data_IF_673516442607
#
_entry.id   IF_673516442607
#
_cell.length_a   1.000
_cell.length_b   1.000
_cell.length_c   1.000
_cell.angle_alpha   90.00
_cell.angle_beta   90.00
_cell.angle_gamma   90.00
#
_symmetry.space_group_name_H-M   'P 1'
#
loop_
_entity.id
_entity.type
_entity.pdbx_description
1 polymer ?
#
# COMPACT_ATOMS: atom_id res chain seq x y z
N UNK A 1 -4.90 25.14 49.31
CA UNK A 1 -5.72 24.95 48.01
C UNK A 1 -5.28 24.39 47.01
N UNK A 2 -6.27 23.48 46.53
CA UNK A 2 -6.50 22.11 45.59
C UNK A 2 -6.51 23.04 44.64
N UNK A 3 -5.40 23.14 43.10
CA UNK A 3 -5.84 22.83 42.22
C UNK A 3 -6.56 22.61 41.10
N UNK A 4 -7.86 23.18 40.41
CA UNK A 4 -8.86 23.05 39.60
C UNK A 4 -8.48 22.20 38.27
N UNK A 5 -8.90 20.78 38.29
CA UNK A 5 -8.62 20.23 36.95
C UNK A 5 -9.77 20.80 36.19
N UNK A 6 -8.87 21.26 34.99
CA UNK A 6 -10.19 22.12 33.55
C UNK A 6 -10.05 20.69 32.56
N UNK A 7 -9.26 20.14 32.69
CA UNK A 7 -9.25 19.05 31.96
C UNK A 7 -10.94 18.18 31.17
N UNK A 8 -11.60 18.51 31.85
CA UNK A 8 -12.91 17.86 31.89
C UNK A 8 -14.04 18.86 31.66
N UNK A 9 -13.28 20.16 31.49
CA UNK A 9 -14.29 21.47 30.47
C UNK A 9 -13.74 21.71 29.13
N UNK A 10 -12.57 20.85 28.80
CA UNK A 10 -12.10 20.90 27.60
C UNK A 10 -12.54 19.95 26.53
N UNK A 11 -13.03 20.79 24.96
CA UNK A 11 -13.72 19.99 24.10
C UNK A 11 -13.16 19.64 23.09
N UNK A 12 -12.19 18.94 23.19
CA UNK A 12 -10.75 18.32 22.53
C UNK A 12 -11.17 17.33 22.12
N UNK A 13 -11.31 16.83 20.85
CA UNK A 13 -11.84 15.60 20.00
C UNK A 13 -10.82 14.45 20.29
N UNK A 14 -11.56 13.13 20.64
CA UNK A 14 -12.02 12.24 20.94
C UNK A 14 -11.10 11.32 19.86
N UNK A 15 -10.53 9.93 19.71
CA UNK A 15 -10.32 9.45 18.74
C UNK A 15 -9.39 8.32 19.23
N UNK A 16 -9.87 7.32 18.73
CA UNK A 16 -9.07 5.79 18.71
C UNK A 16 -7.69 5.89 17.79
N UNK A 17 -7.59 6.31 16.74
CA UNK A 17 -6.67 6.74 16.17
C UNK A 17 -5.31 7.18 16.97
N UNK A 18 -4.14 6.54 16.22
CA UNK A 18 -3.02 6.64 17.04
C UNK A 18 -2.43 8.53 17.01
N UNK A 19 -1.99 8.79 17.78
CA UNK A 19 -1.04 10.01 17.82
C UNK A 19 -0.19 9.96 16.50
N UNK A 20 0.90 8.69 16.57
CA UNK A 20 2.00 8.67 15.95
C UNK A 20 1.57 7.52 14.68
N UNK A 21 2.34 7.86 13.74
CA UNK A 21 1.94 6.60 12.26
C UNK A 21 2.48 5.35 12.97
N UNK A 22 3.71 5.85 13.64
CA UNK A 22 4.44 3.91 13.76
C UNK A 22 4.63 2.99 12.52
N UNK A 23 4.65 3.58 11.67
CA UNK A 23 4.75 2.54 10.24
C UNK A 23 5.66 1.09 10.18
N UNK A 24 6.80 1.12 10.71
CA UNK A 24 7.58 0.31 10.83
C UNK A 24 6.71 -1.14 11.51
N UNK A 25 6.31 -0.55 12.88
CA UNK A 25 4.98 -1.72 13.64
C UNK A 25 3.80 -1.75 13.02
N UNK A 26 3.39 -1.07 12.32
CA UNK A 26 1.83 -1.01 11.57
C UNK A 26 1.82 -1.83 10.22
N UNK A 27 2.93 -1.07 9.76
CA UNK A 27 2.63 -2.03 7.91
C UNK A 27 2.53 -3.54 8.59
N UNK A 28 3.65 -4.20 8.65
CA UNK A 28 3.49 -5.75 8.88
C UNK A 28 2.26 -6.40 9.23
N UNK A 29 1.84 -5.67 10.21
CA UNK A 29 0.50 -6.23 10.60
C UNK A 29 -0.81 -5.90 9.66
N UNK A 30 -0.70 -4.54 9.35
CA UNK A 30 -1.44 -4.42 7.86
C UNK A 30 -1.42 -5.70 7.13
N UNK A 31 -0.37 -5.99 6.62
CA UNK A 31 0.85 -7.19 5.18
C UNK A 31 -0.40 -8.27 6.03
N UNK A 32 -0.31 -8.46 7.23
CA UNK A 32 -0.58 -10.03 7.98
C UNK A 32 -2.46 -10.16 7.17
N UNK A 33 -3.19 -8.27 7.59
CA UNK A 33 -4.34 -8.86 7.54
C UNK A 33 -5.03 -8.74 6.36
N UNK A 34 -4.05 -8.04 5.37
CA UNK A 34 -4.44 -8.20 3.98
C UNK A 34 -4.32 -9.85 3.49
N UNK A 35 -3.45 -9.96 3.70
CA UNK A 35 -3.27 -11.82 3.37
C UNK A 35 -4.01 -13.07 3.64
N UNK A 36 -4.14 -12.48 5.24
CA UNK A 36 -4.92 -13.27 6.52
C UNK A 36 -6.66 -13.46 5.43
N UNK A 37 -7.22 -11.91 5.09
CA UNK A 37 -8.73 -11.97 4.59
C UNK A 37 -8.35 -11.92 2.79
N UNK A 38 -7.22 -12.30 2.27
CA UNK A 38 -7.34 -12.61 1.03
C UNK A 38 -7.94 -11.37 0.37
N UNK A 39 -7.49 -9.61 0.32
CA UNK A 39 -7.94 -8.53 -0.04
C UNK A 39 -7.29 -8.92 -1.21
N UNK A 40 -6.24 -8.54 -1.78
CA UNK A 40 -5.95 -8.57 -3.31
C UNK A 40 -6.66 -9.62 -4.26
N UNK A 41 -6.82 -11.11 -3.70
CA UNK A 41 -7.55 -12.11 -4.34
C UNK A 41 -8.97 -11.53 -4.45
N UNK A 42 -9.26 -11.13 -3.78
CA UNK A 42 -10.81 -10.35 -3.40
C UNK A 42 -11.23 -9.54 -5.09
N UNK A 43 -10.08 -8.99 -4.43
CA UNK A 43 -10.45 -7.36 -5.62
C UNK A 43 -10.25 -8.07 -6.78
N UNK A 44 -9.35 -9.03 -7.32
CA UNK A 44 -9.06 -9.62 -8.83
C UNK A 44 -10.58 -10.17 -9.18
N UNK A 45 -11.55 -10.78 -8.10
CA UNK A 45 -12.88 -11.36 -8.59
C UNK A 45 -14.21 -10.19 -9.01
N UNK A 46 -14.12 -9.18 -8.31
CA UNK A 46 -14.97 -7.64 -8.18
C UNK A 46 -15.35 -6.83 -9.65
N UNK A 47 -14.27 -7.10 -10.37
CA UNK A 47 -14.14 -6.24 -11.29
C UNK A 47 -14.95 -7.29 -12.79
N UNK A 48 -15.51 -5.95 -13.13
CA UNK A 48 -16.03 -6.44 -14.53
C UNK A 48 -15.55 -5.76 -15.82
N UNK A 49 -14.83 -4.96 -15.58
CA UNK A 49 -13.86 -5.02 -17.08
C UNK A 49 -12.16 -5.50 -16.97
N UNK A 50 -11.65 -5.22 -17.22
CA UNK A 50 -10.08 -5.85 -17.41
C UNK A 50 -8.97 -4.37 -17.34
N UNK A 51 -8.46 -4.40 -16.68
CA UNK A 51 -7.09 -3.16 -17.30
C UNK A 51 -6.10 -4.04 -17.04
N UNK A 52 -5.10 -4.22 -18.07
CA UNK A 52 -4.13 -4.14 -17.83
C UNK A 52 -2.38 -3.03 -17.82
N UNK A 53 -2.07 -3.39 -17.14
CA UNK A 53 -0.66 -2.08 -16.68
C UNK A 53 0.54 -3.06 -17.11
N UNK A 54 0.97 -2.86 -18.14
CA UNK A 54 2.84 -3.59 -18.18
C UNK A 54 3.26 -3.23 -17.18
N UNK A 55 3.80 -4.36 -16.74
CA UNK A 55 5.49 -3.97 -15.47
C UNK A 55 6.48 -4.09 -16.74
N UNK A 56 7.26 -2.87 -16.65
CA UNK A 56 8.65 -2.61 -16.75
C UNK A 56 9.77 -3.60 -15.67
N UNK A 57 9.98 -4.71 -16.63
CA UNK A 57 10.56 -5.32 -15.23
C UNK A 57 11.96 -4.85 -15.00
N UNK A 58 12.24 -4.73 -13.17
CA UNK A 58 13.79 -4.34 -13.64
C UNK A 58 14.76 -5.37 -13.73
N UNK A 59 16.03 -4.92 -13.64
CA UNK A 59 17.36 -6.31 -13.47
C UNK A 59 17.51 -6.68 -12.25
N UNK A 60 17.60 -8.26 -12.30
CA UNK A 60 17.77 -8.53 -11.37
C UNK A 60 19.24 -9.16 -10.94
N UNK A 61 19.48 -7.47 -10.15
CA UNK A 61 21.47 -7.14 -9.90
C UNK A 61 20.68 -6.00 -9.06
N UNK A 62 21.97 -6.12 -8.02
CA UNK A 62 21.82 -5.08 -6.91
C UNK A 62 20.72 -4.78 -6.47
N UNK A 63 21.08 -3.88 -5.61
CA UNK A 63 19.92 -3.52 -4.80
C UNK A 63 18.56 -2.63 -4.92
N UNK A 64 17.47 -2.52 -4.50
CA UNK A 64 16.62 -1.79 -4.53
C UNK A 64 16.53 -0.47 -3.96
N UNK A 65 16.48 0.53 -5.38
CA UNK A 65 16.93 2.27 -5.32
C UNK A 65 15.52 2.95 -5.41
N UNK A 66 15.94 3.95 -5.33
CA UNK A 66 14.46 5.21 -5.15
C UNK A 66 14.18 5.21 -6.30
N UNK A 67 14.67 4.95 -7.15
CA UNK A 67 14.08 5.00 -9.06
C UNK A 67 12.90 3.66 -9.10
N UNK A 68 13.13 2.37 -8.64
CA UNK A 68 12.58 1.38 -8.10
C UNK A 68 11.44 2.08 -7.57
N UNK A 69 11.28 2.54 -6.55
CA UNK A 69 10.51 2.90 -5.53
C UNK A 69 9.22 4.02 -6.04
N UNK A 70 9.82 4.86 -6.84
CA UNK A 70 8.86 5.83 -8.08
C UNK A 70 7.91 5.13 -9.02
N UNK A 71 8.80 4.13 -9.07
CA UNK A 71 8.18 3.34 -10.34
C UNK A 71 7.03 2.23 -10.24
N UNK A 72 7.61 2.29 -8.78
CA UNK A 72 6.44 0.49 -8.09
C UNK A 72 5.23 1.49 -7.42
N UNK A 73 5.40 2.80 -6.96
CA UNK A 73 4.29 2.87 -6.15
C UNK A 73 3.50 3.43 -7.57
N UNK A 74 3.84 4.49 -8.68
CA UNK A 74 3.37 4.91 -9.32
C UNK A 74 2.48 3.78 -9.47
N UNK A 75 2.85 2.74 -10.45
CA UNK A 75 1.67 1.66 -10.50
C UNK A 75 0.87 0.99 -9.70
N UNK A 76 1.37 1.10 -8.62
CA UNK A 76 0.14 0.55 -7.03
C UNK A 76 -0.66 1.72 -7.23
N UNK A 77 -0.74 3.04 -7.66
CA UNK A 77 -1.66 3.71 -7.30
C UNK A 77 -2.83 3.71 -8.48
N UNK A 78 -2.12 3.76 -9.77
CA UNK A 78 -2.94 3.44 -10.34
C UNK A 78 -3.47 2.10 -10.73
N UNK A 79 -2.86 1.03 -10.49
CA UNK A 79 -4.17 -0.34 -10.07
C UNK A 79 -5.12 -0.09 -9.16
N UNK A 80 -4.71 0.81 -8.10
CA UNK A 80 -5.11 0.79 -6.84
C UNK A 80 -6.79 1.72 -7.09
N UNK A 81 -6.28 2.65 -8.00
CA UNK A 81 -7.16 3.42 -8.56
C UNK A 81 -8.13 2.24 -9.54
N UNK A 82 -7.84 1.92 -10.48
CA UNK A 82 -8.49 1.05 -11.49
C UNK A 82 -9.52 0.06 -10.65
N UNK A 83 -8.87 -0.22 -10.06
CA UNK A 83 -9.45 -1.35 -8.62
C UNK A 83 -11.04 -0.74 -8.09
N UNK A 84 -10.72 0.51 -7.54
CA UNK A 84 -11.89 1.37 -7.11
C UNK A 84 -12.81 1.80 -7.94
N UNK A 85 -12.49 2.10 -9.08
CA UNK A 85 -13.04 1.94 -10.41
C UNK A 85 -14.33 0.85 -10.98
N UNK A 86 -14.04 0.06 -10.13
CA UNK A 86 -14.52 -1.43 -10.96
C UNK A 86 -14.11 -2.61 -11.83
N UNK A 87 -13.08 -1.80 -12.48
CA UNK A 87 -11.90 -2.72 -13.25
C UNK A 87 -11.26 -3.93 -12.40
N UNK A 88 -11.39 -5.02 -12.70
CA UNK A 88 -9.99 -6.01 -13.13
C UNK A 88 -9.02 -6.03 -13.15
N UNK A 89 -8.02 -5.18 -11.97
CA UNK A 89 -6.60 -4.74 -12.43
C UNK A 89 -5.33 -5.52 -11.47
N UNK A 90 -5.00 -6.59 -12.28
CA UNK A 90 -3.90 -7.74 -11.56
C UNK A 90 -2.86 -6.82 -11.62
N UNK A 91 -1.83 -6.77 -10.64
CA UNK A 91 -0.23 -6.84 -10.84
C UNK A 91 0.26 -8.13 -11.25
N UNK A 92 1.11 -7.77 -11.95
CA UNK A 92 1.93 -9.16 -12.61
C UNK A 92 3.53 -9.04 -12.23
N UNK A 93 4.53 -8.77 -11.43
CA UNK A 93 5.62 -8.34 -11.64
C UNK A 93 6.59 -9.45 -12.14
N UNK A 94 7.78 -8.62 -12.45
CA UNK A 94 8.48 -9.67 -13.43
C UNK A 94 10.09 -9.24 -13.17
N UNK A 95 11.27 -9.91 -13.19
CA UNK A 95 12.42 -9.34 -13.59
C UNK A 95 13.13 -9.59 -14.77
N UNK A 96 13.92 -8.26 -15.26
CA UNK A 96 14.58 -8.43 -16.45
C UNK A 96 16.03 -9.34 -16.23
N UNK A 97 16.20 -10.21 -16.80
CA UNK A 97 17.05 -11.45 -16.24
C UNK A 97 18.60 -11.66 -17.31
N UNK A 98 18.40 -10.67 -18.34
CA UNK A 98 19.07 -10.85 -19.67
C UNK A 98 19.80 -9.20 -20.01
N UNK A 99 20.75 -9.44 -20.68
CA UNK A 99 21.54 -8.23 -20.97
C UNK A 99 22.64 -7.68 -20.35
N UNK A 100 23.57 -6.64 -20.63
CA UNK A 100 24.77 -6.53 -20.01
C UNK A 100 25.12 -6.00 -18.97
N UNK A 101 23.25 -6.22 -17.82
CA UNK A 101 23.77 -5.31 -15.97
C UNK A 101 23.68 -6.82 -15.71
N UNK A 102 23.51 -8.28 -16.48
CA UNK A 102 23.37 -9.35 -15.83
C UNK A 102 24.77 -10.11 -16.08
#
# INVERSE_FOLDING_TARGET
MSEKDYGATLNLPKTSFQMKANLPNKEPKIIQKWEENKIYEKGLTKGTKSFILHDGPPYANGDIHIGHALNKILKDIILKYKRLRGYNAPYIPGWDTHGLPI
#
